data_IF_402984569338
#
_entry.id   IF_402984569338
#
_cell.length_a   1.000
_cell.length_b   1.000
_cell.length_c   1.000
_cell.angle_alpha   90.00
_cell.angle_beta   90.00
_cell.angle_gamma   90.00
#
_symmetry.space_group_name_H-M   'P 1'
#
loop_
_entity.id
_entity.type
_entity.pdbx_description
1 polymer ?
#
# COMPACT_ATOMS: atom_id res chain seq x y z
N UNK A 1 -20.94 9.23 19.88
CA UNK A 1 -20.91 8.70 18.63
C UNK A 1 -19.55 8.97 17.93
N UNK A 2 -19.04 6.99 18.00
CA UNK A 2 -17.37 7.22 16.95
C UNK A 2 -18.12 6.04 15.99
N UNK A 3 -18.74 6.46 14.95
CA UNK A 3 -18.39 5.46 13.87
C UNK A 3 -17.05 5.07 13.01
N UNK A 4 -16.53 4.47 14.27
CA UNK A 4 -15.67 3.46 13.56
C UNK A 4 -16.07 2.68 12.64
N UNK A 5 -16.00 2.56 11.38
CA UNK A 5 -16.77 1.92 10.49
C UNK A 5 -15.84 0.60 10.61
N UNK A 6 -16.65 0.04 10.75
CA UNK A 6 -16.21 -1.56 10.82
C UNK A 6 -15.58 -1.97 9.68
N UNK A 7 -15.96 -1.62 8.08
CA UNK A 7 -15.27 -1.61 7.10
C UNK A 7 -13.83 -0.73 7.03
N UNK A 8 -13.90 -0.14 7.41
CA UNK A 8 -12.46 1.31 7.47
C UNK A 8 -11.19 0.30 7.92
N UNK A 9 -11.61 0.00 9.37
CA UNK A 9 -11.06 -1.46 10.34
C UNK A 9 -10.61 -2.83 9.32
N UNK A 10 -11.48 -3.00 8.64
CA UNK A 10 -11.14 -4.16 7.32
C UNK A 10 -10.09 -3.72 6.42
N UNK A 11 -10.33 -2.49 5.61
CA UNK A 11 -9.54 -2.28 4.21
C UNK A 11 -7.94 -1.80 5.46
N UNK A 12 -8.05 -1.12 6.04
CA UNK A 12 -6.71 -0.93 6.63
C UNK A 12 -6.01 -1.67 7.06
N UNK A 13 -6.77 -2.68 7.85
CA UNK A 13 -5.96 -3.82 8.44
C UNK A 13 -5.34 -4.80 7.82
N UNK A 14 -6.13 -4.69 6.57
CA UNK A 14 -5.86 -5.60 5.87
C UNK A 14 -5.12 -5.48 4.55
N UNK A 15 -4.58 -3.99 4.40
CA UNK A 15 -3.28 -3.30 3.46
C UNK A 15 -2.24 -3.61 4.38
N UNK A 16 -2.13 -2.91 5.59
CA UNK A 16 -1.18 -3.27 6.85
C UNK A 16 -0.43 -4.67 6.70
N UNK A 17 -1.25 -5.74 7.18
CA UNK A 17 -1.31 -7.11 7.26
C UNK A 17 -0.53 -7.42 5.76
N UNK A 18 -1.36 -7.25 4.83
CA UNK A 18 -0.48 -7.45 3.10
C UNK A 18 1.28 -6.99 3.60
N UNK A 19 0.64 -5.93 3.87
CA UNK A 19 1.94 -4.88 2.79
C UNK A 19 3.33 -5.49 4.13
N UNK A 20 2.76 -5.56 5.47
CA UNK A 20 3.94 -6.09 6.27
C UNK A 20 4.10 -7.63 5.94
N UNK A 21 3.43 -8.72 5.70
CA UNK A 21 3.42 -9.66 4.94
C UNK A 21 4.87 -9.95 3.80
N UNK A 22 4.64 -8.69 2.96
CA UNK A 22 5.58 -8.63 1.78
C UNK A 22 6.61 -7.97 2.36
N UNK A 23 6.82 -6.99 2.84
CA UNK A 23 8.00 -6.34 3.44
C UNK A 23 9.16 -7.53 4.36
N UNK A 24 8.15 -8.23 5.19
CA UNK A 24 9.21 -9.54 5.65
C UNK A 24 10.24 -8.71 6.78
N UNK A 25 9.75 -7.77 7.18
CA UNK A 25 10.03 -6.35 8.21
C UNK A 25 9.27 -6.70 9.64
N UNK A 26 10.23 -6.65 10.83
CA UNK A 26 9.61 -6.30 11.93
C UNK A 26 9.31 -4.75 12.46
N UNK A 27 9.27 -3.53 11.04
CA UNK A 27 8.90 -2.43 11.09
C UNK A 27 7.15 -2.23 11.10
N UNK A 28 6.89 -1.32 11.68
CA UNK A 28 5.50 -0.90 11.24
C UNK A 28 5.35 -0.04 10.14
N UNK A 29 3.98 0.24 10.03
CA UNK A 29 3.56 1.60 9.26
C UNK A 29 3.52 2.59 9.90
N UNK A 30 3.93 3.54 9.63
CA UNK A 30 4.12 5.45 9.60
C UNK A 30 2.53 5.96 9.82
N UNK A 31 2.16 6.93 10.00
CA UNK A 31 0.85 7.66 10.07
C UNK A 31 0.81 8.24 9.04
N UNK A 32 1.89 8.74 8.22
CA UNK A 32 1.65 9.19 6.28
C UNK A 32 1.37 7.89 5.45
N UNK A 33 2.10 6.59 6.30
CA UNK A 33 1.27 5.52 4.93
C UNK A 33 0.35 4.96 5.41
N UNK A 34 -0.56 5.81 7.01
CA UNK A 34 -1.92 4.88 7.24
C UNK A 34 -2.76 6.42 6.61
N UNK A 35 -2.51 7.52 6.35
CA UNK A 35 -3.05 8.55 5.67
C UNK A 35 -3.16 8.41 4.48
N UNK A 36 -2.12 7.36 3.37
CA UNK A 36 -2.30 6.86 2.17
C UNK A 36 -3.23 6.02 1.72
N UNK A 37 -3.07 4.82 2.80
CA UNK A 37 -3.95 3.79 2.12
C UNK A 37 -5.79 4.49 2.67
N UNK A 38 -6.09 5.23 3.76
CA UNK A 38 -7.06 6.01 3.93
C UNK A 38 -7.49 6.67 2.66
N UNK A 39 -6.79 7.47 1.94
CA UNK A 39 -6.77 7.73 0.31
C UNK A 39 -7.29 6.71 -0.58
N UNK A 40 -6.95 5.59 -0.40
CA UNK A 40 -6.85 5.00 -1.96
C UNK A 40 -8.45 4.10 -1.14
N UNK A 41 -8.77 4.29 -0.21
CA UNK A 41 -10.08 3.34 0.22
C UNK A 41 -11.15 4.87 0.37
N UNK A 42 -11.01 5.71 0.49
CA UNK A 42 -11.36 7.30 0.00
C UNK A 42 -12.37 6.74 -1.71
N UNK A 43 -11.20 6.47 -2.37
CA UNK A 43 -10.66 6.34 -3.62
C UNK A 43 -11.87 5.23 -4.06
N UNK A 44 -12.15 4.54 -3.75
CA UNK A 44 -12.68 3.03 -3.19
C UNK A 44 -12.12 2.07 -4.25
N UNK A 45 -10.64 1.80 -4.26
CA UNK A 45 -10.04 1.23 -4.85
C UNK A 45 -9.78 -0.41 -4.20
N UNK A 46 -10.26 -1.03 -4.68
CA UNK A 46 -10.37 -2.57 -4.37
C UNK A 46 -8.93 -3.01 -4.33
N UNK A 47 -9.02 -3.58 -2.83
CA UNK A 47 -7.99 -4.58 -2.52
C UNK A 47 -7.31 -5.68 -3.57
N UNK A 48 -8.42 -6.28 -4.32
CA UNK A 48 -7.64 -7.05 -5.37
C UNK A 48 -7.08 -6.00 -6.53
N UNK A 49 -7.00 -5.06 -6.75
CA UNK A 49 -6.22 -4.26 -7.85
C UNK A 49 -4.90 -3.86 -6.55
N UNK A 50 -5.08 -3.32 -5.50
CA UNK A 50 -4.21 -2.71 -4.69
C UNK A 50 -2.96 -3.69 -4.15
N UNK A 51 -3.56 -4.51 -3.88
CA UNK A 51 -2.42 -5.62 -3.78
C UNK A 51 -1.88 -6.39 -4.63
N UNK A 52 -1.71 -6.62 -5.95
CA UNK A 52 -1.14 -6.33 -7.08
C UNK A 52 -0.25 -5.09 -7.34
N UNK A 53 -1.03 -4.31 -7.18
CA UNK A 53 -0.01 -2.67 -7.14
C UNK A 53 0.83 -2.40 -6.49
N UNK A 54 0.91 -3.15 -5.00
CA UNK A 54 1.89 -3.01 -4.07
C UNK A 54 2.99 -3.75 -4.60
N UNK A 55 2.44 -5.08 -4.67
CA UNK A 55 3.70 -6.32 -5.59
C UNK A 55 4.52 -5.82 -6.42
N UNK A 56 4.34 -5.30 -7.06
CA UNK A 56 4.50 -4.64 -8.81
C UNK A 56 4.91 -3.74 -8.06
N UNK A 57 4.74 -2.44 -7.28
CA UNK A 57 5.44 -1.48 -6.99
C UNK A 57 6.89 -1.79 -6.78
N UNK A 58 6.73 -2.60 -5.35
CA UNK A 58 8.47 -2.84 -4.69
C UNK A 58 8.92 -3.27 -5.90
N UNK A 59 8.49 -4.69 -6.31
CA UNK A 59 9.83 -4.66 -7.95
C UNK A 59 10.29 -3.81 -8.64
N UNK A 60 9.17 -3.43 -9.28
CA UNK A 60 9.40 -1.98 -9.98
C UNK A 60 10.58 -0.94 -8.98
N UNK A 61 9.94 -0.65 -7.90
CA UNK A 61 10.96 0.33 -7.32
C UNK A 61 12.80 -0.51 -7.20
N UNK A 62 13.05 -1.83 -6.75
CA UNK A 62 13.77 -2.85 -6.67
C UNK A 62 14.57 -2.42 -8.18
N UNK A 63 14.07 -2.16 -8.90
CA UNK A 63 14.53 -2.72 -9.98
C UNK A 63 14.80 -1.23 -11.03
N UNK A 64 14.36 -0.40 -10.51
CA UNK A 64 14.79 1.13 -10.62
C UNK A 64 15.49 1.48 -9.69
N UNK A 65 16.12 0.99 -8.28
CA UNK A 65 16.66 1.63 -6.84
C UNK A 65 17.52 0.52 -7.22
N UNK A 66 18.31 0.01 -7.55
CA UNK A 66 19.25 -1.17 -7.22
C UNK A 66 19.71 -0.76 -5.57
N UNK A 67 20.22 0.18 -5.55
CA UNK A 67 21.05 0.55 -4.16
C UNK A 67 20.80 0.82 -3.27
N UNK A 68 19.21 1.54 -3.10
CA UNK A 68 17.97 1.32 -1.58
C UNK A 68 17.86 0.01 -1.73
N UNK A 69 18.18 -0.26 -0.11
CA UNK A 69 17.47 -1.85 -0.18
C UNK A 69 16.04 -1.99 0.29
N UNK A 70 15.93 -3.13 0.84
CA UNK A 70 14.65 -3.38 0.38
C UNK A 70 13.30 -2.51 2.05
N UNK A 71 14.08 -2.12 2.37
CA UNK A 71 13.39 -1.14 3.67
C UNK A 71 12.68 -0.17 3.25
N UNK A 72 11.66 -0.59 2.45
CA UNK A 72 10.43 0.88 2.03
C UNK A 72 9.41 0.86 3.33
N UNK A 73 9.01 2.44 3.26
CA UNK A 73 8.05 2.89 3.73
C UNK A 73 7.00 2.68 2.11
N UNK A 74 5.78 2.78 2.73
CA UNK A 74 4.21 2.38 1.37
C UNK A 74 4.35 3.96 1.23
N UNK A 75 4.58 4.86 1.55
CA UNK A 75 4.75 6.07 0.74
C UNK A 75 6.09 6.35 0.02
N UNK A 76 6.67 5.73 0.13
CA UNK A 76 8.17 5.83 -0.80
C UNK A 76 7.52 4.96 -2.11
N UNK A 77 6.45 4.25 -2.01
CA UNK A 77 6.20 3.10 -2.71
C UNK A 77 4.92 3.67 -3.99
N UNK A 78 4.89 4.83 -3.22
CA UNK A 78 3.12 5.40 -3.95
C UNK A 78 3.25 5.93 -5.19
N UNK A 79 4.22 6.56 -6.03
CA UNK A 79 4.06 6.46 -7.28
C UNK A 79 3.87 5.71 -8.18
N UNK A 80 4.78 4.01 -8.12
CA UNK A 80 4.43 3.14 -8.10
C UNK A 80 3.23 2.09 -8.43
N UNK A 81 2.78 2.20 -6.75
CA UNK A 81 1.34 1.71 -6.92
C UNK A 81 0.24 2.45 -7.88
N UNK A 82 0.65 3.99 -7.08
CA UNK A 82 -0.82 4.76 -8.15
C UNK A 82 -0.51 4.28 -9.27
N UNK A 83 0.84 4.34 -10.32
CA UNK A 83 1.16 3.98 -11.81
C UNK A 83 0.11 2.40 -12.26
N UNK A 84 0.33 1.60 -11.32
CA UNK A 84 -0.21 -0.09 -11.25
C UNK A 84 -1.71 -0.03 -11.35
N UNK A 85 -2.07 0.98 -10.27
CA UNK A 85 -3.52 1.30 -10.26
C UNK A 85 -4.05 1.67 -11.52
N UNK A 86 -3.72 2.68 -11.60
CA UNK A 86 -4.03 3.38 -13.16
C UNK A 86 -4.33 1.98 -14.40
N UNK A 87 -2.94 1.82 -14.53
CA UNK A 87 -2.74 0.78 -15.37
C UNK A 87 -3.96 -0.59 -15.66
N UNK A 88 -4.20 -0.57 -14.68
CA UNK A 88 -5.28 -1.80 -13.85
C UNK A 88 -6.71 -1.43 -14.05
N UNK A 89 -6.89 -0.06 -14.46
CA UNK A 89 -8.09 0.43 -14.29
C UNK A 89 -8.80 0.43 -16.11
N UNK A 90 -7.91 0.90 -17.35
CA UNK A 90 -7.79 0.68 -18.29
C UNK A 90 -7.49 -1.10 -18.63
#
# INVERSE_FOLDING_TARGET
MSLINKDNLTFMASVEQFFLSVRNSGLTLSATDYELISRWEEREVPLHVLFPAIESGMEEHAMRNPRKGRTLSLTALAPYIEEAIERARY
#
